data_IF_574529690651
#
_entry.id   IF_574529690651
#
_cell.length_a   1.000
_cell.length_b   1.000
_cell.length_c   1.000
_cell.angle_alpha   90.00
_cell.angle_beta   90.00
_cell.angle_gamma   90.00
#
_symmetry.space_group_name_H-M   'P 1'
#
loop_
_entity.id
_entity.type
_entity.pdbx_description
1 polymer ?
#
# COMPACT_ATOMS: atom_id res chain seq x y z
N UNK A 1 -2.91 10.44 -11.29
CA UNK A 1 -3.10 10.86 -9.95
C UNK A 1 -3.81 11.69 -9.41
N UNK A 2 -4.56 11.58 -8.36
CA UNK A 2 -6.01 12.44 -7.96
C UNK A 2 -5.18 13.59 -7.40
N UNK A 3 -5.97 14.68 -7.45
CA UNK A 3 -5.43 16.15 -7.49
C UNK A 3 -5.62 16.17 -5.61
N UNK A 4 -6.39 15.51 -5.15
CA UNK A 4 -6.45 15.10 -3.16
C UNK A 4 -5.65 14.71 -2.81
N UNK A 5 -4.83 13.76 -3.62
CA UNK A 5 -3.49 13.10 -3.25
C UNK A 5 -2.72 13.86 -3.12
N UNK A 6 -2.43 14.09 -4.08
CA UNK A 6 -1.16 15.46 -4.50
C UNK A 6 -1.44 16.57 -3.10
N UNK A 7 -2.32 17.23 -2.61
CA UNK A 7 -2.77 17.95 -2.16
C UNK A 7 -2.71 17.61 0.05
N UNK A 8 -2.71 16.24 -0.23
CA UNK A 8 -2.16 15.36 1.41
C UNK A 8 -1.21 15.37 1.41
N UNK A 9 -0.44 15.34 0.39
CA UNK A 9 1.52 14.78 -0.20
C UNK A 9 1.88 16.41 1.06
N UNK A 10 1.50 16.93 0.06
CA UNK A 10 1.81 18.72 0.05
C UNK A 10 1.87 19.57 1.57
N UNK A 11 0.59 18.82 2.06
CA UNK A 11 0.35 19.46 3.73
C UNK A 11 0.90 18.67 4.33
N UNK A 12 0.80 17.33 4.45
CA UNK A 12 2.32 16.69 5.26
C UNK A 12 3.44 16.59 4.85
N UNK A 13 4.01 17.01 4.38
CA UNK A 13 5.75 17.64 3.63
C UNK A 13 5.41 19.00 4.47
N UNK A 14 4.73 20.10 4.39
CA UNK A 14 4.51 21.65 4.90
C UNK A 14 4.10 21.27 6.52
N UNK A 15 3.87 20.34 7.09
CA UNK A 15 2.96 20.59 8.65
C UNK A 15 4.65 19.96 9.25
N UNK A 16 5.45 19.05 8.16
CA UNK A 16 6.75 18.16 8.80
C UNK A 16 8.06 19.44 8.60
N UNK A 17 7.77 20.14 7.34
CA UNK A 17 8.77 21.55 7.45
C UNK A 17 8.60 22.18 8.59
N UNK A 18 7.18 22.89 8.42
CA UNK A 18 7.43 23.84 9.91
C UNK A 18 7.47 23.34 11.15
N UNK A 19 7.14 22.03 11.41
CA UNK A 19 7.70 21.81 12.92
C UNK A 19 9.41 21.80 12.41
N UNK A 20 9.98 22.18 11.92
CA UNK A 20 11.48 21.87 11.91
C UNK A 20 11.71 23.54 11.50
N UNK A 21 11.22 24.47 11.64
CA UNK A 21 11.52 25.54 11.39
C UNK A 21 11.95 26.53 12.44
N UNK A 22 13.59 26.81 12.05
CA UNK A 22 14.37 27.20 13.01
C UNK A 22 15.04 26.41 14.12
N UNK A 23 15.53 25.11 13.65
CA UNK A 23 16.26 24.43 13.96
C UNK A 23 17.70 23.77 13.28
N UNK A 24 18.61 24.05 13.49
CA UNK A 24 20.17 24.15 12.78
C UNK A 24 19.68 22.32 12.08
N UNK A 25 18.96 22.20 11.18
CA UNK A 25 19.40 20.77 10.41
C UNK A 25 19.93 20.47 9.39
N UNK A 26 20.66 19.68 9.11
CA UNK A 26 21.70 19.16 7.99
C UNK A 26 20.59 19.27 7.17
N UNK A 27 20.80 19.41 5.38
CA UNK A 27 19.93 19.59 4.42
C UNK A 27 19.83 17.98 4.19
N UNK A 28 20.71 16.79 4.81
CA UNK A 28 20.59 15.58 4.48
C UNK A 28 18.97 15.09 5.12
N UNK A 29 18.71 15.47 6.66
CA UNK A 29 17.96 15.15 7.09
C UNK A 29 16.83 15.45 6.71
N UNK A 30 16.58 16.92 5.98
CA UNK A 30 15.10 17.49 5.54
C UNK A 30 15.13 16.80 4.43
N UNK A 31 15.75 16.26 3.30
CA UNK A 31 15.91 15.19 2.45
C UNK A 31 15.09 13.81 2.18
N UNK A 32 15.90 13.52 3.56
CA UNK A 32 15.82 12.20 4.34
C UNK A 32 13.98 12.10 4.90
N UNK A 33 13.39 13.03 5.44
CA UNK A 33 12.12 13.42 5.64
C UNK A 33 11.33 13.24 4.36
N UNK A 34 11.46 14.41 3.81
CA UNK A 34 10.56 14.29 2.18
C UNK A 34 10.68 13.14 1.62
N UNK A 35 11.97 12.62 1.43
CA UNK A 35 11.64 11.58 0.28
C UNK A 35 10.67 10.12 1.08
N UNK A 36 10.95 9.98 2.36
CA UNK A 36 10.38 9.03 2.95
C UNK A 36 8.71 9.22 3.40
N UNK A 37 8.29 10.46 3.60
CA UNK A 37 6.89 10.74 3.43
C UNK A 37 6.55 10.13 2.04
N UNK A 38 7.15 10.93 0.67
CA UNK A 38 7.03 10.37 -0.03
C UNK A 38 7.18 9.47 -0.67
N UNK A 39 7.63 8.23 -0.31
CA UNK A 39 7.87 7.06 -0.50
C UNK A 39 6.81 5.81 0.40
N UNK A 40 5.94 6.54 1.65
CA UNK A 40 4.89 6.17 2.10
C UNK A 40 3.65 6.05 1.37
N UNK A 41 3.53 7.34 0.85
CA UNK A 41 2.67 7.94 0.54
C UNK A 41 2.30 7.73 -0.54
N UNK A 42 3.09 7.17 -1.67
CA UNK A 42 3.11 6.40 -3.21
C UNK A 42 2.85 4.70 -2.43
N UNK A 43 3.30 4.34 -1.70
CA UNK A 43 3.11 2.80 -1.60
C UNK A 43 2.19 2.46 -0.74
N UNK A 44 1.02 3.77 -0.18
CA UNK A 44 -0.10 3.72 0.53
C UNK A 44 -1.19 3.55 -0.35
N UNK A 45 -0.93 4.45 -1.84
CA UNK A 45 -1.47 5.04 -3.08
C UNK A 45 -2.11 3.11 -3.76
N UNK A 46 -0.71 3.29 -3.45
CA UNK A 46 -0.92 1.85 -5.20
C UNK A 46 -1.19 0.53 -4.17
N UNK A 47 -1.08 0.33 -2.55
CA UNK A 47 -1.27 -0.76 -2.33
C UNK A 47 -3.02 -0.45 -1.63
N UNK A 48 -3.44 0.17 -1.39
CA UNK A 48 -4.93 0.24 -1.70
C UNK A 48 -5.75 -0.13 -2.87
N UNK A 49 -5.18 0.10 -3.97
CA UNK A 49 -5.75 -0.40 -5.04
C UNK A 49 -5.58 -2.21 -5.25
N UNK A 50 -4.29 -2.42 -4.33
CA UNK A 50 -4.57 -3.96 -4.11
C UNK A 50 -5.57 -4.56 -3.07
N UNK A 51 -5.70 -3.81 -1.89
CA UNK A 51 -7.02 -4.18 -1.18
C UNK A 51 -8.44 -4.22 -1.82
N UNK A 52 -8.45 -2.94 -3.04
CA UNK A 52 -9.82 -3.04 -3.41
C UNK A 52 -10.10 -3.86 -4.10
N UNK A 53 -8.76 -4.63 -4.70
CA UNK A 53 -9.00 -5.96 -5.90
C UNK A 53 -8.75 -7.21 -4.82
N UNK A 54 -8.60 -7.12 -3.49
CA UNK A 54 -8.93 -8.30 -2.63
C UNK A 54 -10.55 -8.49 -2.40
N UNK A 55 -10.71 -7.45 -2.15
CA UNK A 55 -12.44 -6.60 -1.70
C UNK A 55 -13.27 -7.35 -2.96
N UNK A 56 -12.57 -6.86 -3.78
CA UNK A 56 -13.40 -7.43 -4.77
C UNK A 56 -13.38 -8.94 -5.05
N UNK A 57 -12.58 -9.48 -5.22
CA UNK A 57 -12.12 -10.97 -5.30
C UNK A 57 -12.74 -11.84 -4.46
N UNK A 58 -12.53 -11.40 -3.30
CA UNK A 58 -12.92 -12.06 -1.90
C UNK A 58 -14.69 -12.25 -2.09
N UNK A 59 -15.39 -11.05 -2.27
CA UNK A 59 -16.23 -11.33 -2.47
C UNK A 59 -16.96 -11.98 -3.81
N UNK A 60 -16.26 -11.79 -4.82
CA UNK A 60 -16.48 -13.06 -5.88
C UNK A 60 -16.42 -14.62 -5.51
N UNK A 61 -15.56 -14.78 -4.33
CA UNK A 61 -15.24 -16.31 -4.07
C UNK A 61 -15.99 -16.70 -2.87
N UNK A 62 -16.57 -15.78 -2.13
CA UNK A 62 -17.59 -15.93 -1.14
C UNK A 62 -18.74 -15.05 -0.95
N UNK A 63 -20.18 -15.39 -1.84
CA UNK A 63 -20.70 -14.40 -1.23
C UNK A 63 -21.24 -14.19 0.00
N UNK A 64 -21.07 -14.94 0.98
CA UNK A 64 -21.60 -15.32 1.96
C UNK A 64 -20.51 -13.83 2.95
N UNK A 65 -19.34 -13.47 2.56
CA UNK A 65 -18.42 -12.72 3.27
C UNK A 65 -19.37 -11.21 3.45
N UNK A 66 -19.67 -10.72 4.19
CA UNK A 66 -20.06 -9.14 4.15
C UNK A 66 -18.79 -8.33 3.71
N UNK A 67 -18.68 -6.64 3.22
CA UNK A 67 -17.72 -6.34 2.89
C UNK A 67 -17.38 -5.78 4.63
N UNK A 68 -18.04 -5.85 5.33
CA UNK A 68 -17.51 -5.77 6.90
C UNK A 68 -16.51 -6.43 7.23
N UNK A 69 -16.95 -7.77 7.31
CA UNK A 69 -16.04 -8.39 7.53
C UNK A 69 -14.63 -9.23 6.74
N UNK A 70 -14.72 -8.93 5.43
CA UNK A 70 -13.71 -8.58 4.95
C UNK A 70 -12.87 -7.57 5.30
N UNK A 71 -13.13 -6.45 5.54
CA UNK A 71 -12.67 -5.01 6.38
C UNK A 71 -11.93 -5.74 7.72
N UNK A 72 -12.66 -6.36 8.11
CA UNK A 72 -12.60 -6.76 9.51
C UNK A 72 -11.22 -7.62 9.47
N UNK A 73 -11.02 -8.98 8.62
CA UNK A 73 -9.79 -10.26 8.77
C UNK A 73 -8.70 -8.77 7.68
N UNK A 74 -8.82 -7.96 7.19
CA UNK A 74 -7.70 -7.36 6.27
C UNK A 74 -7.14 -6.43 7.30
N UNK A 75 -8.00 -5.64 8.50
CA UNK A 75 -7.18 -4.92 9.81
C UNK A 75 -6.59 -6.20 10.94
N UNK A 76 -7.04 -6.98 10.78
CA UNK A 76 -6.69 -8.12 11.79
C UNK A 76 -5.53 -8.66 11.12
N UNK A 77 -5.23 -9.16 9.69
CA UNK A 77 -4.08 -9.08 8.74
C UNK A 77 -2.67 -8.14 9.67
N UNK A 78 -3.65 -6.82 9.09
CA UNK A 78 -2.60 -5.73 9.12
C UNK A 78 -1.65 -5.75 10.82
N UNK A 79 -3.09 -6.13 11.63
CA UNK A 79 -2.34 -5.64 13.38
C UNK A 79 -1.80 -6.57 13.60
N UNK A 80 -1.26 -7.88 12.84
CA UNK A 80 -0.24 -8.97 13.03
C UNK A 80 0.71 -8.76 12.08
N UNK A 81 0.57 -7.93 11.59
CA UNK A 81 2.04 -7.95 10.36
C UNK A 81 2.21 -9.26 9.70
N UNK A 82 0.84 -9.40 8.99
CA UNK A 82 1.12 -10.90 8.54
C UNK A 82 2.29 -10.73 7.14
N UNK A 83 3.30 -11.90 6.86
CA UNK A 83 3.98 -11.66 5.94
C UNK A 83 3.33 -11.09 4.57
N UNK A 84 2.03 -12.28 4.31
CA UNK A 84 1.85 -11.81 2.55
C UNK A 84 1.16 -10.24 2.58
N UNK A 85 0.53 -10.11 3.53
CA UNK A 85 0.02 -8.43 3.38
C UNK A 85 0.93 -7.43 3.01
N UNK A 86 2.81 -7.98 4.23
CA UNK A 86 3.77 -6.79 4.31
C UNK A 86 4.67 -7.06 2.54
N UNK A 87 4.37 -8.61 2.55
CA UNK A 87 5.10 -8.31 0.49
C UNK A 87 4.03 -8.09 0.02
N UNK A 88 2.98 -8.04 0.10
CA UNK A 88 1.68 -7.30 -1.16
C UNK A 88 2.41 -5.68 -0.84
N UNK A 89 2.24 -4.99 0.34
CA UNK A 89 2.50 -4.05 0.53
C UNK A 89 3.76 -3.73 -0.28
N UNK A 90 4.92 -4.05 -0.19
CA UNK A 90 6.39 -3.93 -0.71
C UNK A 90 6.02 -4.13 -2.32
N UNK A 91 5.71 -5.13 -2.74
CA UNK A 91 5.43 -5.59 -3.95
C UNK A 91 4.59 -4.20 -4.79
N UNK A 92 3.50 -3.77 -3.99
CA UNK A 92 2.54 -2.87 -4.99
C UNK A 92 3.69 -1.66 -5.22
N UNK A 93 4.60 -0.58 -4.41
CA UNK A 93 5.43 0.05 -4.22
C UNK A 93 6.56 -0.57 -5.56
N UNK A 94 7.26 -1.46 -5.61
CA UNK A 94 7.67 -1.74 -6.63
C UNK A 94 7.08 -2.52 -8.02
N UNK A 95 6.10 -2.59 -8.06
CA UNK A 95 5.05 -2.27 -9.10
C UNK A 95 5.36 -1.24 -9.63
N UNK A 96 4.62 -0.27 -9.11
CA UNK A 96 4.09 1.06 -9.47
C UNK A 96 5.70 1.76 -9.99
N UNK A 97 6.67 1.72 -8.95
CA UNK A 97 8.14 1.95 -9.31
C UNK A 97 8.32 1.42 -10.90
N UNK A 98 8.51 0.27 -11.05
CA UNK A 98 8.72 -0.28 -12.62
C UNK A 98 8.10 0.20 -13.40
N UNK A 99 6.77 0.50 -13.62
CA UNK A 99 5.80 1.25 -14.56
C UNK A 99 6.23 2.34 -14.81
N UNK A 100 6.53 3.10 -13.58
CA UNK A 100 6.93 4.63 -13.85
C UNK A 100 8.15 4.66 -14.76
N UNK A 101 9.35 4.20 -14.13
CA UNK A 101 10.44 4.15 -14.96
C UNK A 101 10.68 3.21 -15.74
N UNK A 102 9.58 2.27 -16.57
CA UNK A 102 9.79 1.73 -17.89
C UNK A 102 9.90 0.21 -17.94
N UNK A 103 10.40 -0.76 -16.31
CA UNK A 103 11.35 -1.51 -16.14
C UNK A 103 10.02 -2.63 -16.62
N UNK A 104 9.80 -2.70 -17.51
CA UNK A 104 8.42 -3.52 -18.27
C UNK A 104 8.71 -5.25 -17.41
N UNK A 105 9.79 -5.99 -17.32
CA UNK A 105 9.95 -7.24 -17.10
C UNK A 105 10.06 -7.58 -15.59
N UNK A 106 10.52 -6.21 -14.80
CA UNK A 106 9.96 -6.04 -13.08
C UNK A 106 8.53 -5.89 -13.10
N UNK A 107 7.84 -5.29 -14.47
CA UNK A 107 6.56 -4.52 -13.28
C UNK A 107 5.82 -6.06 -14.08
N UNK A 108 6.10 -6.61 -15.06
CA UNK A 108 5.80 -7.82 -15.29
C UNK A 108 5.68 -8.84 -14.08
N UNK A 109 6.50 -9.41 -13.33
CA UNK A 109 7.23 -9.94 -12.35
C UNK A 109 6.18 -9.53 -10.74
N UNK A 110 6.22 -8.25 -10.43
CA UNK A 110 5.34 -7.96 -9.66
C UNK A 110 4.08 -8.06 -9.87
N UNK A 111 3.51 -7.73 -10.97
CA UNK A 111 1.95 -8.33 -11.34
C UNK A 111 1.25 -9.53 -10.90
N UNK A 112 2.41 -10.67 -11.43
CA UNK A 112 2.37 -12.17 -11.29
C UNK A 112 1.98 -11.90 -9.85
N UNK A 113 3.20 -11.76 -9.23
CA UNK A 113 3.21 -11.99 -7.57
C UNK A 113 2.36 -10.96 -6.81
N UNK A 114 2.10 -9.94 -6.99
CA UNK A 114 0.91 -9.11 -6.53
C UNK A 114 -0.81 -10.14 -6.47
N UNK A 115 -0.74 -10.92 -7.93
CA UNK A 115 -1.81 -11.99 -7.98
C UNK A 115 -2.00 -12.84 -7.01
N UNK A 116 -0.32 -13.79 -6.99
CA UNK A 116 -0.40 -14.60 -5.93
C UNK A 116 -0.67 -14.18 -4.19
N UNK A 117 0.06 -13.05 -4.29
CA UNK A 117 -0.31 -13.09 -2.40
C UNK A 117 -1.73 -12.33 -2.33
N UNK A 118 -2.38 -11.37 -3.32
CA UNK A 118 -3.87 -11.08 -3.16
C UNK A 118 -4.52 -12.81 -3.32
N UNK A 119 -4.72 -13.50 -3.75
CA UNK A 119 -4.92 -14.57 -3.51
C UNK A 119 -4.61 -15.82 -2.07
N UNK A 120 -3.54 -15.44 -1.92
CA UNK A 120 -3.19 -16.10 -0.48
C UNK A 120 -3.88 -15.67 0.55
N UNK A 121 -3.96 -14.15 0.71
CA UNK A 121 -4.85 -13.38 1.39
C UNK A 121 -6.28 -13.64 1.63
N UNK A 122 -6.93 -13.65 0.45
CA UNK A 122 -8.36 -14.49 0.21
C UNK A 122 -8.63 -15.49 0.78
N UNK A 123 -7.56 -16.51 0.26
CA UNK A 123 -7.55 -17.81 0.99
C UNK A 123 -7.91 -18.08 2.63
N UNK A 124 -6.56 -17.01 3.15
CA UNK A 124 -7.16 -17.36 4.94
C UNK A 124 -7.64 -16.42 5.15
N UNK A 125 -8.52 -15.30 4.51
CA UNK A 125 -9.77 -14.85 4.91
C UNK A 125 -11.34 -16.04 4.43
N UNK A 126 -11.48 -16.51 3.71
CA UNK A 126 -12.16 -17.46 3.25
C UNK A 126 -12.32 -18.84 4.17
N UNK A 127 -10.94 -19.03 4.58
CA UNK A 127 -10.72 -20.28 5.48
C UNK A 127 -11.06 -19.82 7.10
N UNK A 128 -10.52 -18.71 7.08
CA UNK A 128 -10.93 -18.52 8.45
C UNK A 128 -12.68 -17.84 9.31
N UNK A 129 -13.13 -18.10 8.15
CA UNK A 129 -14.80 -17.36 8.00
C UNK A 129 -15.69 -18.65 7.62
N UNK A 130 -15.05 -19.79 7.61
CA UNK A 130 -15.19 -21.18 7.24
C UNK A 130 -16.55 -22.09 8.49
#
# INVERSE_FOLDING_TARGET
>A
MDKNHIREIDQDIKIKLAAMHGTEFDVVLMYTIVVSSLTTSIRDIQFNDSIREITTRAKKRSVKLSKKQIQDELEKLFMRNNENMSILYNLSYIDALAESFNYLKTARICKIQKSKYINRIIDLMVNSNK
#
